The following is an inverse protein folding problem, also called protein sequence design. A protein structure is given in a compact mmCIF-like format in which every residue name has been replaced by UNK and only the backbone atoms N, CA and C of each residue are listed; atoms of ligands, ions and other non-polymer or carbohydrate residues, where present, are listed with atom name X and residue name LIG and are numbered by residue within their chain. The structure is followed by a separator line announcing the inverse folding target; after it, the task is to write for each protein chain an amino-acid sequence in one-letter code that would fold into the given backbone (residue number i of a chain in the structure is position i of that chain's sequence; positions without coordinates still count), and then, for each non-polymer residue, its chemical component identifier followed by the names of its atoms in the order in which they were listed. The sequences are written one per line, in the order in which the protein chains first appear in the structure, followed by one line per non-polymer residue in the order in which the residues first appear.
data_IF_659142809537
#
_entry.id   IF_659142809537
#
_cell.length_a   1.000
_cell.length_b   1.000
_cell.length_c   1.000
_cell.angle_alpha   90.00
_cell.angle_beta   90.00
_cell.angle_gamma   90.00
#
_symmetry.space_group_name_H-M   'P 1'
#
loop_
_entity.id
_entity.type
_entity.pdbx_description
1 polymer ?
#
# COMPACT_ATOMS: atom_id res chain seq x y z
N UNK A 1 12.62 19.19 -30.64
CA UNK A 1 11.65 17.89 -30.22
C UNK A 1 10.14 18.40 -30.80
N UNK A 2 9.74 17.05 -32.07
CA UNK A 2 8.45 17.77 -32.62
C UNK A 2 7.39 17.42 -31.28
N UNK A 3 6.78 17.86 -31.76
CA UNK A 3 5.29 17.99 -31.24
C UNK A 3 4.39 16.49 -30.87
N UNK A 4 5.01 15.48 -31.65
CA UNK A 4 5.21 14.55 -31.85
C UNK A 4 5.58 13.52 -30.58
N UNK A 5 7.15 14.12 -30.15
CA UNK A 5 7.86 13.57 -28.89
C UNK A 5 6.82 13.99 -27.60
N UNK A 6 6.04 15.30 -27.76
CA UNK A 6 5.42 15.89 -26.23
C UNK A 6 4.52 14.46 -26.41
N UNK A 7 3.84 14.22 -27.42
CA UNK A 7 2.90 13.88 -27.22
C UNK A 7 2.61 11.96 -26.39
N UNK A 8 3.93 11.63 -27.10
CA UNK A 8 4.30 10.07 -26.89
C UNK A 8 5.18 9.76 -24.97
N UNK A 9 5.91 11.45 -24.75
CA UNK A 9 5.97 11.60 -23.53
C UNK A 9 5.29 11.62 -22.06
N UNK A 10 3.82 12.53 -22.75
CA UNK A 10 2.64 12.62 -22.15
C UNK A 10 1.68 11.04 -21.89
N UNK A 11 1.71 10.84 -22.93
CA UNK A 11 1.22 9.05 -22.84
C UNK A 11 2.23 8.61 -22.17
N UNK A 12 3.04 8.21 -22.27
CA UNK A 12 4.27 7.50 -21.30
C UNK A 12 4.06 7.76 -20.28
N UNK A 13 4.14 9.48 -19.33
CA UNK A 13 3.47 9.53 -17.98
C UNK A 13 2.48 8.94 -17.82
N UNK A 14 1.22 9.01 -18.60
CA UNK A 14 0.10 8.50 -18.10
C UNK A 14 0.03 7.22 -18.19
N UNK A 15 0.72 6.16 -19.04
CA UNK A 15 1.01 4.55 -18.52
C UNK A 15 1.94 4.39 -18.24
N UNK A 16 2.93 5.54 -17.33
CA UNK A 16 3.77 5.27 -16.48
C UNK A 16 3.37 5.32 -14.87
N UNK A 17 1.82 5.90 -15.04
CA UNK A 17 1.29 6.16 -13.98
C UNK A 17 0.42 4.54 -13.31
N UNK A 18 0.32 3.82 -14.86
CA UNK A 18 -0.08 2.63 -14.29
C UNK A 18 1.37 1.36 -13.96
N UNK A 19 2.09 1.40 -13.01
CA UNK A 19 2.62 0.60 -12.39
C UNK A 19 1.90 -0.53 -12.35
N UNK A 20 1.58 -1.37 -13.35
CA UNK A 20 1.00 -2.86 -13.24
C UNK A 20 2.69 -3.46 -12.24
N UNK A 21 2.52 -4.65 -11.37
CA UNK A 21 3.08 -5.00 -10.61
C UNK A 21 2.60 -6.20 -11.66
N UNK A 22 3.60 -6.79 -12.15
CA UNK A 22 4.14 -8.36 -12.69
C UNK A 22 3.90 -9.29 -11.74
N UNK A 23 3.41 -10.54 -11.90
CA UNK A 23 3.80 -11.55 -11.50
C UNK A 23 4.88 -12.20 -11.05
N UNK A 24 5.22 -13.19 -10.33
CA UNK A 24 6.56 -13.42 -10.16
C UNK A 24 7.76 -13.84 -10.70
N UNK A 25 6.60 -14.78 -12.14
CA UNK A 25 7.57 -14.70 -13.49
C UNK A 25 6.98 -14.41 -14.29
N UNK A 26 8.08 -13.50 -15.58
CA UNK A 26 7.77 -12.86 -16.68
C UNK A 26 7.12 -14.07 -17.80
N UNK A 27 6.32 -14.65 -17.78
CA UNK A 27 5.48 -15.48 -19.09
C UNK A 27 6.36 -16.93 -19.66
N UNK A 28 7.48 -16.65 -18.99
CA UNK A 28 8.55 -18.06 -19.68
C UNK A 28 7.61 -19.47 -19.36
N UNK A 29 7.56 -19.67 -17.92
CA UNK A 29 7.00 -20.74 -17.37
C UNK A 29 5.78 -21.18 -17.84
N UNK A 30 4.54 -19.80 -17.99
CA UNK A 30 3.59 -20.74 -18.66
C UNK A 30 3.29 -20.76 -20.35
N UNK A 31 4.08 -20.04 -20.78
CA UNK A 31 3.91 -20.26 -22.49
C UNK A 31 5.17 -21.24 -22.83
N UNK A 32 6.30 -21.21 -21.74
CA UNK A 32 7.48 -22.69 -21.87
C UNK A 32 6.53 -23.90 -21.76
N UNK A 33 5.81 -23.84 -20.88
CA UNK A 33 5.23 -25.48 -20.65
C UNK A 33 4.14 -25.90 -22.08
N UNK A 34 3.41 -24.58 -22.53
CA UNK A 34 2.38 -24.98 -23.45
C UNK A 34 3.12 -25.21 -24.82
N UNK A 35 4.59 -24.44 -25.01
CA UNK A 35 5.18 -24.58 -26.38
C UNK A 35 5.95 -25.57 -26.29
N UNK A 36 6.45 -26.72 -25.25
CA UNK A 36 6.84 -28.23 -25.19
C UNK A 36 5.68 -28.83 -25.64
N UNK A 37 4.53 -28.68 -25.81
CA UNK A 37 3.22 -29.43 -25.84
C UNK A 37 3.41 -29.64 -27.41
N UNK A 38 3.44 -29.02 -28.20
CA UNK A 38 3.25 -28.88 -29.58
C UNK A 38 4.74 -28.88 -30.60
N UNK A 39 5.83 -28.21 -30.14
CA UNK A 39 6.73 -27.96 -30.68
C UNK A 39 8.05 -28.87 -30.28
N UNK A 40 8.67 -28.94 -30.94
CA UNK A 40 10.16 -29.54 -30.68
C UNK A 40 10.77 -28.25 -30.08
N UNK A 41 11.94 -29.33 -29.50
CA UNK A 41 12.66 -28.36 -28.62
C UNK A 41 13.14 -27.04 -28.51
N UNK A 42 13.70 -27.31 -29.85
CA UNK A 42 14.64 -25.77 -30.24
C UNK A 42 13.49 -24.81 -30.71
N UNK A 43 12.45 -25.37 -31.45
CA UNK A 43 11.18 -24.30 -31.45
C UNK A 43 10.85 -23.85 -30.13
N UNK A 44 10.44 -24.61 -29.08
CA UNK A 44 10.05 -24.38 -27.89
C UNK A 44 10.68 -22.93 -27.19
N UNK A 45 11.81 -23.52 -27.42
CA UNK A 45 13.41 -22.39 -26.85
C UNK A 45 12.64 -21.14 -27.41
N UNK A 46 13.47 -21.22 -28.64
CA UNK A 46 13.18 -20.20 -29.43
C UNK A 46 12.04 -19.43 -29.46
N UNK A 47 10.93 -20.06 -29.73
CA UNK A 47 9.43 -19.39 -29.34
C UNK A 47 9.51 -18.54 -27.51
N UNK A 48 9.63 -19.23 -27.10
CA UNK A 48 9.66 -18.65 -25.67
C UNK A 48 10.53 -17.76 -25.37
N UNK A 49 11.40 -17.68 -25.90
CA UNK A 49 13.04 -16.35 -26.14
C UNK A 49 12.05 -15.35 -26.84
N UNK A 50 11.52 -15.56 -28.04
CA UNK A 50 10.84 -14.47 -28.88
C UNK A 50 9.89 -13.89 -28.21
N UNK A 51 8.89 -14.83 -26.99
CA UNK A 51 7.96 -14.28 -26.03
C UNK A 51 7.94 -13.24 -25.03
N UNK A 52 9.27 -13.62 -24.61
CA UNK A 52 9.35 -13.34 -23.43
C UNK A 52 10.08 -11.58 -24.10
N UNK A 53 11.04 -11.69 -25.11
CA UNK A 53 11.82 -10.55 -25.65
C UNK A 53 11.07 -9.55 -25.94
N UNK A 54 9.65 -10.24 -26.90
CA UNK A 54 8.36 -9.13 -27.48
C UNK A 54 8.15 -8.51 -26.00
N UNK A 55 7.36 -9.41 -24.83
CA UNK A 55 6.73 -8.87 -23.31
C UNK A 55 8.13 -7.84 -22.62
N UNK A 56 9.24 -7.84 -23.12
CA UNK A 56 10.13 -7.06 -22.33
C UNK A 56 10.17 -5.88 -23.35
N UNK A 57 10.47 -5.81 -24.40
CA UNK A 57 9.91 -4.66 -25.60
C UNK A 57 9.02 -4.00 -25.30
N UNK A 58 7.48 -4.63 -25.18
CA UNK A 58 6.24 -3.69 -24.45
C UNK A 58 6.18 -2.84 -23.27
N UNK A 59 6.96 -3.95 -22.29
CA UNK A 59 7.30 -3.49 -20.67
C UNK A 59 8.33 -2.13 -21.02
N UNK A 60 8.73 -2.08 -21.87
CA UNK A 60 10.06 -0.43 -21.98
C UNK A 60 9.29 0.12 -23.00
N UNK A 61 8.46 -0.20 -24.13
CA UNK A 61 7.80 1.05 -24.74
C UNK A 61 6.70 1.74 -23.47
N UNK A 62 5.98 0.78 -22.68
CA UNK A 62 5.28 0.99 -21.66
C UNK A 62 6.31 2.09 -20.12
N UNK A 63 7.51 2.03 -20.11
CA UNK A 63 8.37 2.58 -19.04
C UNK A 63 8.16 1.33 -18.15
N UNK A 64 7.21 0.42 -17.77
CA UNK A 64 7.74 0.02 -16.74
C UNK A 64 8.65 -1.73 -16.28
N UNK A 65 9.27 -1.69 -17.76
CA UNK A 65 10.86 -1.96 -17.08
C UNK A 65 11.54 -1.48 -15.59
N UNK A 66 11.68 -0.68 -14.95
CA UNK A 66 12.18 -0.22 -13.99
C UNK A 66 11.96 -0.90 -13.06
N UNK A 67 10.24 -0.61 -12.69
CA UNK A 67 9.34 -1.58 -12.30
C UNK A 67 9.62 -2.80 -11.45
N UNK A 68 9.44 -3.38 -12.65
CA UNK A 68 9.96 -5.42 -13.03
C UNK A 68 11.24 -5.53 -13.19
N UNK A 69 12.23 -5.37 -12.92
CA UNK A 69 13.15 -5.25 -13.58
C UNK A 69 14.27 -6.89 -13.04
N UNK A 70 13.26 -6.91 -11.22
CA UNK A 70 13.72 -8.02 -10.55
C UNK A 70 12.78 -9.71 -11.36
N UNK A 71 11.79 -9.27 -11.69
CA UNK A 71 10.84 -10.69 -12.29
C UNK A 71 11.17 -10.67 -13.95
N UNK A 72 11.50 -9.51 -14.36
CA UNK A 72 12.33 -9.97 -15.69
C UNK A 72 13.60 -10.86 -15.63
N UNK A 73 14.62 -10.23 -14.86
CA UNK A 73 15.38 -10.84 -14.88
C UNK A 73 15.87 -12.50 -14.10
N UNK A 74 14.58 -12.44 -13.12
CA UNK A 74 14.32 -14.13 -13.11
C UNK A 74 13.86 -14.34 -14.07
N UNK A 75 13.12 -14.19 -14.94
CA UNK A 75 12.74 -15.23 -16.21
C UNK A 75 13.56 -15.20 -17.57
N UNK A 76 14.54 -14.15 -17.57
CA UNK A 76 15.39 -14.32 -18.16
C UNK A 76 16.73 -15.61 -17.59
N UNK A 77 16.56 -15.81 -16.25
CA UNK A 77 17.48 -16.85 -15.73
C UNK A 77 17.35 -18.21 -15.98
N UNK A 78 15.84 -18.21 -15.81
CA UNK A 78 15.12 -19.44 -16.02
C UNK A 78 15.13 -19.74 -17.42
N UNK A 79 15.23 -19.06 -18.79
CA UNK A 79 15.20 -19.37 -19.77
C UNK A 79 16.67 -19.77 -20.03
N UNK A 80 17.68 -19.14 -19.40
CA UNK A 80 19.02 -19.82 -19.76
C UNK A 80 19.18 -21.04 -19.03
N UNK A 81 18.98 -21.37 -17.96
CA UNK A 81 19.17 -22.43 -17.20
C UNK A 81 18.34 -23.58 -18.17
N UNK A 82 17.10 -23.69 -18.45
CA UNK A 82 16.12 -24.25 -19.68
C UNK A 82 16.92 -24.63 -20.73
N UNK A 83 17.47 -23.36 -21.17
CA UNK A 83 18.24 -23.69 -23.06
C UNK A 83 19.23 -24.09 -22.55
N UNK A 84 20.03 -24.61 -21.43
CA UNK A 84 21.64 -25.16 -20.72
C UNK A 84 21.47 -26.21 -20.92
N UNK A 85 20.13 -26.70 -19.76
CA UNK A 85 19.99 -28.00 -19.54
C UNK A 85 19.25 -28.74 -20.88
N UNK A 86 18.86 -27.82 -21.73
CA UNK A 86 17.71 -28.97 -22.97
C UNK A 86 18.75 -29.09 -23.73
N UNK A 87 20.01 -28.53 -24.26
CA UNK A 87 21.49 -28.70 -25.09
C UNK A 87 22.27 -29.74 -24.36
N UNK A 88 22.00 -29.74 -23.07
CA UNK A 88 23.07 -30.97 -22.50
C UNK A 88 22.49 -31.96 -22.15
N UNK A 89 21.11 -31.93 -22.85
CA UNK A 89 20.89 -33.77 -22.29
C UNK A 89 20.23 -33.94 -23.24
N UNK A 90 20.77 -34.02 -23.98
CA UNK A 90 20.31 -34.44 -25.59
C UNK A 90 19.81 -35.81 -25.75
N UNK A 91 20.26 -37.12 -24.90
CA UNK A 91 19.33 -38.23 -24.84
C UNK A 91 18.27 -39.29 -24.70
N UNK A 92 17.76 -38.04 -23.70
CA UNK A 92 16.89 -38.45 -22.52
C UNK A 92 15.46 -37.76 -23.49
N UNK A 93 15.24 -37.67 -25.27
CA UNK A 93 14.26 -37.61 -26.10
C UNK A 93 13.27 -38.34 -25.74
N UNK A 94 13.41 -39.74 -25.16
CA UNK A 94 12.32 -40.77 -25.53
C UNK A 94 11.19 -40.51 -24.87
N UNK A 95 11.02 -39.82 -23.95
CA UNK A 95 10.14 -39.53 -23.06
C UNK A 95 9.07 -37.95 -23.13
N UNK A 96 7.80 -37.83 -23.52
CA UNK A 96 7.29 -36.71 -23.81
C UNK A 96 6.79 -35.72 -22.77
N UNK A 97 7.71 -35.85 -21.78
CA UNK A 97 7.18 -34.89 -20.44
C UNK A 97 8.96 -34.39 -20.20
N UNK A 98 9.78 -34.84 -21.21
CA UNK A 98 11.50 -34.56 -20.68
C UNK A 98 11.63 -32.94 -20.90
N UNK A 99 11.19 -32.05 -21.53
CA UNK A 99 11.33 -30.88 -21.80
C UNK A 99 10.83 -30.02 -20.79
N UNK A 100 9.37 -30.98 -20.39
CA UNK A 100 8.83 -29.85 -19.22
C UNK A 100 9.18 -29.68 -18.21
N UNK A 101 10.23 -31.40 -17.51
CA UNK A 101 10.63 -31.54 -16.45
C UNK A 101 11.97 -30.47 -16.08
N UNK A 102 12.80 -30.50 -17.47
CA UNK A 102 13.82 -29.91 -17.42
C UNK A 102 13.22 -27.67 -17.02
N UNK A 103 11.98 -27.74 -18.16
CA UNK A 103 11.43 -26.26 -17.55
C UNK A 103 11.20 -26.00 -15.75
N UNK A 104 10.65 -27.01 -15.12
CA UNK A 104 10.05 -26.91 -13.92
C UNK A 104 11.74 -27.41 -12.95
N UNK A 105 12.86 -27.86 -13.82
CA UNK A 105 13.83 -27.72 -12.47
C UNK A 105 14.41 -26.70 -12.75
N UNK A 106 14.36 -25.80 -14.14
CA UNK A 106 15.17 -24.58 -13.76
C UNK A 106 14.39 -23.64 -13.53
N UNK A 107 13.28 -23.42 -12.87
CA UNK A 107 12.45 -22.74 -12.30
C UNK A 107 12.25 -22.91 -10.80
N UNK A 108 12.32 -24.00 -10.24
CA UNK A 108 13.10 -24.43 -8.75
C UNK A 108 14.02 -23.73 -8.65
N UNK A 109 15.24 -24.15 -8.85
CA UNK A 109 16.85 -23.63 -9.29
C UNK A 109 16.53 -22.14 -9.01
N UNK A 110 16.02 -21.33 -9.39
CA UNK A 110 15.75 -19.91 -9.87
C UNK A 110 15.44 -19.63 -8.68
N UNK A 111 14.18 -20.29 -8.22
CA UNK A 111 13.42 -19.80 -7.01
C UNK A 111 14.40 -19.89 -5.86
N UNK A 112 15.19 -20.73 -5.82
CA UNK A 112 16.24 -21.55 -4.77
C UNK A 112 17.29 -20.24 -4.82
N UNK A 113 18.10 -20.22 -6.21
CA UNK A 113 19.79 -18.89 -5.85
C UNK A 113 18.65 -18.09 -5.78
N UNK A 114 17.15 -16.97 -6.01
CA UNK A 114 16.93 -15.60 -5.52
C UNK A 114 16.27 -15.74 -3.93
N UNK A 115 16.00 -17.35 -3.06
CA UNK A 115 15.95 -17.28 -1.83
C UNK A 115 16.99 -17.23 -0.93
N UNK A 116 18.55 -17.44 -1.56
CA UNK A 116 19.56 -17.66 -0.66
C UNK A 116 20.18 -15.95 -1.23
N UNK A 117 19.77 -15.29 -2.61
CA UNK A 117 20.47 -14.07 -2.46
C UNK A 117 20.06 -12.82 -1.61
N UNK A 118 17.87 -13.28 -1.40
CA UNK A 118 17.72 -12.76 -0.86
C UNK A 118 17.83 -12.44 0.78
N UNK A 119 17.89 -14.15 1.41
CA UNK A 119 19.02 -14.70 3.01
C UNK A 119 19.91 -13.67 3.08
N UNK A 120 20.73 -13.57 2.19
CA UNK A 120 22.27 -13.19 2.68
C UNK A 120 22.11 -11.62 2.52
N UNK A 121 20.95 -10.62 1.59
CA UNK A 121 20.87 -9.65 1.94
C UNK A 121 20.15 -9.06 3.01
N UNK A 122 19.47 -9.98 3.32
CA UNK A 122 18.67 -9.34 4.55
C UNK A 122 19.38 -9.39 5.87
N UNK A 123 20.36 -9.98 5.89
CA UNK A 123 21.29 -10.69 7.33
C UNK A 123 22.25 -10.11 6.87
N UNK A 124 22.82 -9.31 5.90
CA UNK A 124 23.93 -8.01 5.89
C UNK A 124 23.46 -6.72 5.80
N UNK A 125 22.34 -6.09 5.35
CA UNK A 125 21.84 -5.15 4.98
C UNK A 125 21.19 -4.07 6.47
N UNK A 126 21.55 -3.28 6.44
CA UNK A 126 20.51 -2.84 7.29
C UNK A 126 19.57 -2.11 6.83
N UNK A 127 18.45 -2.48 7.65
CA UNK A 127 16.82 -2.29 7.80
C UNK A 127 16.55 -1.05 7.09
N UNK A 128 16.96 -1.08 5.66
CA UNK A 128 16.11 -0.41 4.70
C UNK A 128 14.70 0.60 5.30
N UNK A 129 14.19 1.10 5.55
CA UNK A 129 12.70 1.54 5.56
C UNK A 129 12.17 1.36 4.26
N UNK A 130 11.95 0.28 3.81
CA UNK A 130 11.05 -0.02 2.19
C UNK A 130 9.74 0.82 2.66
N UNK A 131 9.45 1.01 1.92
CA UNK A 131 7.69 1.88 1.95
C UNK A 131 7.12 0.23 1.78
N UNK A 132 6.15 0.49 3.06
CA UNK A 132 5.06 -0.49 3.17
C UNK A 132 4.22 -1.39 1.67
N UNK A 133 4.02 -0.80 0.71
CA UNK A 133 3.22 -1.08 -0.44
C UNK A 133 4.35 -1.59 -1.22
N UNK A 134 5.89 -1.54 -0.94
CA UNK A 134 6.51 -2.66 -1.73
C UNK A 134 6.52 -3.60 -1.14
N UNK A 135 6.55 -3.45 0.47
CA UNK A 135 7.06 -4.96 1.57
C UNK A 135 5.22 -5.88 1.47
N UNK A 136 4.12 -5.45 0.93
CA UNK A 136 2.86 -6.23 0.90
C UNK A 136 3.00 -6.47 0.06
N UNK A 137 3.05 -5.92 -1.67
CA UNK A 137 3.59 -6.51 -2.31
C UNK A 137 4.45 -7.26 -2.83
N UNK A 138 5.49 -7.60 -2.03
CA UNK A 138 6.65 -8.37 -2.05
C UNK A 138 6.26 -9.56 -1.17
N UNK A 139 5.81 -9.58 -0.15
CA UNK A 139 5.03 -10.79 0.68
C UNK A 139 3.92 -11.49 0.03
N UNK A 140 3.13 -11.04 -0.97
CA UNK A 140 1.85 -11.34 -1.82
C UNK A 140 2.85 -12.16 -2.89
N UNK A 141 3.77 -11.66 -3.18
CA UNK A 141 4.85 -11.84 -4.44
C UNK A 141 5.11 -13.81 -3.96
N UNK A 142 5.81 -13.53 -2.61
CA UNK A 142 6.21 -14.65 -2.15
C UNK A 142 5.45 -15.86 -1.60
N UNK A 143 4.62 -15.54 -1.56
CA UNK A 143 2.99 -16.28 -1.08
C UNK A 143 2.58 -17.28 -2.88
N UNK A 144 2.55 -16.80 -3.81
CA UNK A 144 2.32 -17.27 -5.51
C UNK A 144 3.64 -18.18 -5.61
N UNK A 145 5.10 -17.31 -5.07
CA UNK A 145 6.25 -18.24 -5.04
C UNK A 145 6.28 -19.28 -4.47
N UNK A 146 5.82 -19.48 -3.61
CA UNK A 146 5.74 -20.89 -2.63
C UNK A 146 4.72 -21.89 -3.20
N UNK A 147 3.95 -21.59 -3.40
CA UNK A 147 2.59 -22.25 -4.45
C UNK A 147 2.88 -22.72 -5.74
N UNK A 148 3.63 -22.12 -6.57
CA UNK A 148 4.64 -22.41 -7.53
C UNK A 148 5.57 -23.27 -7.89
N UNK A 149 6.20 -23.27 -6.52
CA UNK A 149 7.25 -23.89 -6.04
C UNK A 149 6.60 -25.43 -5.85
N UNK A 150 5.67 -25.50 -5.13
CA UNK A 150 4.97 -26.61 -4.90
C UNK A 150 4.68 -27.42 -5.72
N UNK A 151 3.53 -26.61 -6.43
CA UNK A 151 3.26 -27.56 -7.78
C UNK A 151 4.21 -28.10 -8.32
N UNK A 152 5.28 -27.02 -9.10
CA UNK A 152 6.80 -27.70 -9.51
C UNK A 152 7.23 -28.91 -9.29
N UNK A 153 7.35 -28.89 -7.98
CA UNK A 153 7.94 -30.55 -7.20
C UNK A 153 7.09 -31.45 -6.88
N UNK A 154 5.95 -31.21 -6.76
CA UNK A 154 4.90 -32.50 -7.00
C UNK A 154 4.72 -32.72 -8.28
N UNK A 155 4.77 -32.06 -9.24
CA UNK A 155 4.46 -32.52 -10.71
C UNK A 155 6.12 -32.89 -11.27
N UNK A 156 7.28 -32.75 -10.87
CA UNK A 156 8.12 -33.76 -11.01
C UNK A 156 8.46 -34.55 -10.29
N UNK A 157 7.95 -34.90 -9.26
CA UNK A 157 7.56 -35.98 -8.24
C UNK A 157 6.52 -37.38 -9.76
N UNK A 158 5.54 -36.45 -10.02
CA UNK A 158 4.34 -37.38 -10.51
C UNK A 158 5.31 -37.52 -11.64
N UNK A 159 5.91 -36.94 -12.16
CA UNK A 159 6.59 -37.23 -13.80
C UNK A 159 7.35 -38.06 -13.77
N UNK A 160 8.11 -38.27 -12.69
CA UNK A 160 9.29 -39.42 -11.70
C UNK A 160 8.95 -40.83 -11.89
N UNK A 161 7.80 -40.63 -11.59
CA UNK A 161 6.85 -41.47 -11.04
C UNK A 161 6.11 -42.38 -12.33
N UNK A 162 5.53 -41.68 -13.53
CA UNK A 162 5.64 -41.96 -14.33
C UNK A 162 6.04 -42.61 -15.28
N UNK A 163 7.56 -42.23 -15.40
CA UNK A 163 8.53 -42.69 -16.25
C UNK A 163 9.14 -43.71 -15.44
N UNK A 164 8.34 -44.10 -14.18
CA UNK A 164 9.15 -45.62 -13.47
C UNK A 164 8.08 -46.59 -13.13
N UNK A 165 6.29 -46.24 -13.93
CA UNK A 165 5.57 -47.08 -13.58
C UNK A 165 4.87 -47.22 -14.52
N UNK A 166 5.21 -46.10 -15.69
CA UNK A 166 3.73 -45.91 -17.04
C UNK A 166 4.87 -46.88 -18.32
N UNK A 167 4.34 -47.87 -18.99
CA UNK A 167 4.84 -48.02 -19.94
C UNK A 167 4.54 -46.73 -20.89
N UNK A 168 5.23 -46.57 -21.86
CA UNK A 168 5.80 -45.58 -23.25
C UNK A 168 4.18 -45.86 -24.26
N UNK A 169 3.48 -46.39 -23.93
CA UNK A 169 2.36 -47.19 -24.64
C UNK A 169 1.35 -46.27 -24.29
N UNK A 170 1.23 -45.85 -22.98
CA UNK A 170 0.44 -44.71 -22.55
C UNK A 170 0.29 -43.61 -22.64
N UNK A 171 0.82 -43.24 -24.01
CA UNK A 171 1.13 -41.54 -24.54
C UNK A 171 -0.13 -40.53 -24.21
N UNK A 172 -1.45 -41.32 -24.62
CA UNK A 172 -2.57 -40.19 -24.43
C UNK A 172 -3.01 -39.98 -23.18
N UNK A 173 -2.21 -40.51 -21.83
CA UNK A 173 -2.55 -40.22 -20.37
C UNK A 173 -1.23 -39.21 -20.26
N UNK A 174 -0.46 -39.31 -21.09
CA UNK A 174 0.74 -38.43 -20.47
C UNK A 174 0.75 -37.44 -21.33
N UNK A 175 0.05 -36.86 -22.41
CA UNK A 175 -0.39 -35.65 -22.99
C UNK A 175 -1.08 -35.26 -22.42
N UNK A 176 -2.87 -35.56 -21.78
CA UNK A 176 -3.68 -35.25 -20.82
C UNK A 176 -3.04 -34.36 -19.06
N UNK A 177 -1.95 -35.83 -18.99
CA UNK A 177 -1.45 -35.16 -17.82
C UNK A 177 -0.61 -33.80 -18.01
N UNK A 178 0.35 -33.72 -19.56
CA UNK A 178 0.92 -32.66 -19.53
C UNK A 178 0.03 -31.60 -20.00
N UNK A 179 -0.70 -31.50 -20.40
CA UNK A 179 -2.42 -30.37 -20.86
C UNK A 179 -2.35 -29.62 -19.38
N UNK A 180 -2.96 -30.87 -18.68
CA UNK A 180 -3.29 -30.39 -17.06
C UNK A 180 -2.42 -29.44 -16.36
N UNK A 181 -0.83 -30.09 -16.55
CA UNK A 181 -0.10 -28.75 -16.19
C UNK A 181 0.12 -27.65 -16.18
N UNK A 182 0.18 -27.44 -17.66
CA UNK A 182 0.13 -26.53 -18.60
C UNK A 182 -0.97 -25.42 -18.22
N UNK A 183 -2.54 -25.99 -17.90
CA UNK A 183 -3.88 -25.79 -17.80
C UNK A 183 -3.96 -25.00 -16.07
N UNK A 184 -3.19 -25.68 -15.52
CA UNK A 184 -3.20 -25.61 -13.93
C UNK A 184 -1.84 -24.41 -13.92
N UNK A 185 -1.11 -24.44 -14.61
CA UNK A 185 -0.02 -23.32 -14.69
C UNK A 185 -0.53 -21.91 -14.68
N UNK A 186 -1.26 -21.75 -15.89
CA UNK A 186 -1.99 -20.68 -16.60
C UNK A 186 -3.06 -20.18 -15.67
N UNK A 187 -3.64 -21.16 -14.74
CA UNK A 187 -4.77 -20.51 -13.72
C UNK A 187 -3.91 -20.04 -12.62
N UNK A 188 -3.06 -20.91 -12.15
CA UNK A 188 -2.36 -19.71 -10.82
C UNK A 188 -1.40 -18.54 -11.20
N UNK A 189 -1.15 -18.15 -12.63
CA UNK A 189 -0.56 -17.10 -13.39
C UNK A 189 -1.80 -15.95 -13.30
N UNK A 190 -2.55 -16.46 -14.00
CA UNK A 190 -4.02 -15.88 -14.23
C UNK A 190 -4.73 -15.02 -12.90
N UNK A 191 -4.43 -15.87 -11.91
CA UNK A 191 -5.09 -15.31 -10.38
C UNK A 191 -4.00 -14.41 -9.58
N UNK A 192 -2.77 -15.12 -9.90
CA UNK A 192 -1.62 -14.14 -9.29
C UNK A 192 -1.91 -12.35 -10.31
N UNK A 193 -2.03 -12.73 -11.35
CA UNK A 193 -2.01 -11.39 -12.07
C UNK A 193 -3.04 -10.18 -11.36
N UNK A 194 -4.38 -11.08 -11.31
CA UNK A 194 -5.47 -10.09 -11.09
C UNK A 194 -5.46 -10.15 -9.49
N UNK A 195 -5.19 -10.69 -8.73
CA UNK A 195 -4.84 -10.16 -7.37
C UNK A 195 -3.59 -9.26 -7.03
N UNK A 196 -2.86 -9.19 -7.97
CA UNK A 196 -1.84 -7.88 -8.24
C UNK A 196 -1.77 -7.20 -7.89
N UNK A 197 -3.28 -6.86 -9.45
CA UNK A 197 -3.55 -6.23 -9.80
C UNK A 197 -4.48 -5.32 -8.61
N UNK A 198 -5.27 -6.31 -8.39
CA UNK A 198 -6.63 -5.94 -7.01
C UNK A 198 -5.99 -5.27 -5.97
N UNK A 199 -4.62 -5.92 -5.40
CA UNK A 199 -3.78 -5.31 -4.37
C UNK A 199 -3.49 -3.97 -4.69
N UNK A 200 -2.65 -3.74 -5.85
CA UNK A 200 -2.28 -2.62 -6.02
C UNK A 200 -3.77 -1.57 -6.24
N UNK A 201 -4.45 -1.59 -7.09
CA UNK A 201 -5.49 -0.49 -7.05
C UNK A 201 -6.23 -0.48 -5.29
N UNK A 202 -5.99 -1.24 -4.66
CA UNK A 202 -6.46 -1.01 -3.44
C UNK A 202 -5.28 -0.23 -2.75
N UNK A 203 -3.90 -0.54 -2.41
CA UNK A 203 -2.86 0.32 -2.20
C UNK A 203 -3.29 1.33 -2.82
N UNK A 204 -3.33 1.82 -4.01
CA UNK A 204 -3.46 3.14 -4.79
C UNK A 204 -4.77 4.06 -4.03
N UNK A 205 -5.63 3.31 -3.62
CA UNK A 205 -6.34 4.08 -2.71
C UNK A 205 -6.13 4.68 -1.16
N UNK A 206 -5.15 3.87 -0.83
CA UNK A 206 -4.49 3.86 0.06
C UNK A 206 -4.09 5.07 0.87
N UNK A 207 -4.44 5.99 1.95
CA UNK A 207 -4.00 7.37 2.22
C UNK A 207 -2.37 6.72 3.18
N UNK A 208 -1.38 7.96 3.39
CA UNK A 208 -0.24 7.66 4.19
C UNK A 208 0.04 8.78 5.35
N UNK A 209 0.13 8.66 6.48
CA UNK A 209 0.89 9.64 7.08
C UNK A 209 2.19 9.61 7.16
N UNK A 210 3.18 10.83 7.15
CA UNK A 210 4.31 11.00 6.89
C UNK A 210 4.77 10.96 8.33
N UNK A 211 5.83 10.45 8.70
CA UNK A 211 6.41 10.31 9.91
C UNK A 211 7.13 11.51 9.97
N UNK A 212 7.20 12.62 10.79
CA UNK A 212 7.65 13.64 11.09
C UNK A 212 8.78 13.20 12.55
N UNK A 213 9.85 13.66 12.31
CA UNK A 213 11.45 13.94 13.35
C UNK A 213 10.54 15.44 14.57
N UNK A 214 11.36 15.51 15.20
CA UNK A 214 11.39 16.38 16.06
C UNK A 214 12.01 17.74 15.67
N UNK A 215 12.39 17.95 14.32
CA UNK A 215 12.56 18.75 13.72
C UNK A 215 11.52 19.07 12.53
N UNK A 216 10.66 18.61 12.43
CA UNK A 216 9.46 18.34 11.82
C UNK A 216 10.24 17.90 9.87
N UNK A 217 10.94 17.55 10.28
CA UNK A 217 11.51 16.40 8.95
C UNK A 217 11.04 15.44 9.38
N UNK A 218 10.77 15.33 7.46
CA UNK A 218 9.71 13.62 7.27
C UNK A 218 10.89 12.57 7.42
N UNK A 219 10.66 11.51 8.17
CA UNK A 219 11.35 10.42 8.47
C UNK A 219 10.79 9.33 7.78
N UNK A 220 9.45 8.99 7.28
CA UNK A 220 8.88 8.13 6.89
C UNK A 220 7.46 8.22 6.86
N UNK A 221 6.80 7.01 6.14
CA UNK A 221 5.63 7.62 6.57
C UNK A 221 4.71 5.96 6.46
N UNK A 222 3.41 6.00 7.14
CA UNK A 222 2.77 5.14 8.00
C UNK A 222 1.55 5.01 7.08
N UNK A 223 0.94 3.71 6.71
CA UNK A 223 -0.45 3.94 6.02
C UNK A 223 -1.54 4.33 7.15
N UNK A 224 -2.75 4.95 6.54
CA UNK A 224 -4.05 5.02 7.40
C UNK A 224 -4.38 4.18 8.32
N UNK A 225 -4.95 3.24 7.58
CA UNK A 225 -5.27 1.88 8.48
C UNK A 225 -4.54 1.37 9.00
N UNK A 226 -3.16 1.87 9.75
CA UNK A 226 -2.52 1.28 10.62
C UNK A 226 -1.54 2.25 11.10
N UNK A 227 -2.40 3.35 11.94
CA UNK A 227 -1.56 4.88 12.17
C UNK A 227 -0.86 4.25 13.45
N UNK A 228 0.56 3.58 12.95
CA UNK A 228 1.34 3.27 14.70
C UNK A 228 3.02 3.13 14.01
N UNK A 229 3.81 4.21 14.41
CA UNK A 229 5.10 4.55 14.15
C UNK A 229 6.13 4.22 15.32
N UNK A 230 7.25 3.62 15.23
CA UNK A 230 8.43 3.51 16.32
C UNK A 230 9.36 4.30 16.30
N UNK A 231 9.25 4.90 14.70
CA UNK A 231 10.50 5.85 14.49
C UNK A 231 10.46 7.31 14.68
N UNK A 232 8.87 7.69 14.87
CA UNK A 232 8.75 9.40 15.03
C UNK A 232 7.73 9.25 15.33
N UNK A 233 7.35 10.34 15.17
CA UNK A 233 5.64 11.38 15.37
C UNK A 233 4.99 11.27 14.20
N UNK A 234 3.57 11.31 14.61
CA UNK A 234 2.75 11.19 13.90
C UNK A 234 1.54 12.60 13.70
N UNK A 235 1.63 13.18 12.57
CA UNK A 235 1.25 14.24 12.65
C UNK A 235 -0.50 14.00 12.44
N UNK A 236 -1.23 15.14 13.47
CA UNK A 236 -2.56 15.28 13.67
C UNK A 236 -3.31 16.56 13.76
N UNK A 237 -4.02 17.06 12.71
CA UNK A 237 -4.60 18.26 13.15
C UNK A 237 -5.74 18.24 13.66
N UNK A 238 -6.37 19.16 14.53
CA UNK A 238 -7.27 19.23 15.70
C UNK A 238 -7.71 20.66 15.56
N UNK A 239 -9.25 20.42 15.30
CA UNK A 239 -9.80 22.02 15.06
C UNK A 239 -10.49 22.23 16.15
N UNK A 240 -10.53 23.14 17.42
CA UNK A 240 -11.64 23.85 18.31
C UNK A 240 -13.03 24.44 17.42
N UNK A 241 -14.13 24.25 17.83
CA UNK A 241 -14.96 24.97 17.37
C UNK A 241 -15.77 26.33 18.41
N UNK A 242 -15.62 27.42 18.62
CA UNK A 242 -15.90 28.33 19.64
C UNK A 242 -17.20 29.22 19.24
N UNK A 243 -17.95 29.53 19.90
CA UNK A 243 -19.07 30.35 19.82
C UNK A 243 -19.32 31.41 21.13
N UNK A 244 -18.35 32.38 21.21
CA UNK A 244 -18.32 33.45 22.16
C UNK A 244 -17.88 32.20 22.84
N UNK A 245 -17.89 31.90 24.46
CA UNK A 245 -16.87 31.43 25.81
C UNK A 245 -17.38 29.98 25.16
N UNK A 246 -18.31 29.80 24.49
CA UNK A 246 -18.43 28.48 24.76
C UNK A 246 -17.74 27.23 23.64
N UNK A 247 -17.64 26.03 23.80
CA UNK A 247 -16.38 25.32 22.92
C UNK A 247 -17.48 23.84 23.14
N UNK A 248 -17.89 23.71 21.21
CA UNK A 248 -18.35 22.54 20.86
C UNK A 248 -17.55 20.78 21.45
N UNK A 249 -17.69 19.98 22.48
CA UNK A 249 -17.16 18.68 22.52
C UNK A 249 -17.96 17.83 22.25
N UNK A 250 -17.93 16.42 22.07
CA UNK A 250 -18.50 15.56 22.07
C UNK A 250 -17.90 14.55 22.98
N UNK A 251 -19.31 13.56 23.40
CA UNK A 251 -18.11 12.20 24.18
C UNK A 251 -17.93 10.97 23.19
N UNK A 252 -16.87 10.39 23.21
CA UNK A 252 -16.43 9.13 22.58
C UNK A 252 -16.19 8.26 23.57
N UNK A 253 -16.99 7.39 24.07
CA UNK A 253 -16.40 6.21 24.15
C UNK A 253 -15.52 5.08 23.72
N UNK A 254 -14.94 5.75 22.46
CA UNK A 254 -14.41 4.97 21.42
C UNK A 254 -12.55 5.24 21.67
N UNK A 255 -11.71 4.66 21.88
CA UNK A 255 -10.41 5.21 22.36
C UNK A 255 -9.85 4.42 20.75
N UNK A 256 -9.73 5.27 20.05
CA UNK A 256 -9.59 4.70 18.64
C UNK A 256 -8.40 6.15 18.22
N UNK A 257 -6.77 5.92 18.19
CA UNK A 257 -6.06 7.46 17.72
C UNK A 257 -6.44 7.85 16.29
N UNK A 258 -6.74 8.93 16.05
CA UNK A 258 -6.26 9.85 16.74
C UNK A 258 -7.01 10.62 17.98
N UNK A 259 -8.38 9.80 18.44
CA UNK A 259 -9.07 10.34 19.17
C UNK A 259 -9.11 9.48 20.22
N UNK A 260 -8.81 10.25 21.45
CA UNK A 260 -8.82 9.73 22.86
C UNK A 260 -10.39 9.77 23.82
N UNK A 261 -10.65 8.74 24.27
CA UNK A 261 -11.76 8.45 24.99
C UNK A 261 -12.37 9.49 26.12
N UNK A 262 -13.43 9.94 26.52
CA UNK A 262 -13.85 11.36 26.79
C UNK A 262 -14.41 12.13 25.57
N UNK A 263 -14.77 13.11 26.62
CA UNK A 263 -15.21 14.79 26.06
C UNK A 263 -13.95 14.81 25.14
N UNK A 264 -14.19 15.67 24.03
CA UNK A 264 -12.96 16.31 23.00
C UNK A 264 -13.84 17.15 22.16
N UNK A 265 -12.81 17.81 21.43
CA UNK A 265 -13.81 17.79 19.66
C UNK A 265 -13.92 16.99 18.73
N UNK A 266 -14.53 16.87 18.65
CA UNK A 266 -15.18 16.22 17.37
C UNK A 266 -14.30 16.34 16.07
N UNK A 267 -13.67 17.42 16.25
CA UNK A 267 -13.06 17.99 14.83
C UNK A 267 -11.37 17.37 14.64
N UNK A 268 -11.23 16.22 14.40
CA UNK A 268 -9.82 15.14 14.97
C UNK A 268 -9.85 14.75 13.48
N UNK A 269 -8.60 15.00 13.07
CA UNK A 269 -7.80 13.92 11.32
C UNK A 269 -6.64 14.21 11.13
N UNK A 270 -5.89 12.66 11.00
CA UNK A 270 -4.79 12.50 10.34
C UNK A 270 -4.00 12.98 9.25
N UNK A 271 -2.67 13.59 9.54
CA UNK A 271 -2.58 15.20 8.35
C UNK A 271 -1.81 13.84 7.15
N UNK A 272 -2.57 13.40 6.50
CA UNK A 272 -2.22 12.57 4.91
C UNK A 272 -0.78 13.72 4.77
N UNK A 273 -0.09 12.70 3.45
CA UNK A 273 0.74 12.92 2.81
C UNK A 273 0.37 13.97 1.57
N UNK A 274 0.78 15.29 0.82
CA UNK A 274 0.70 16.15 0.12
C UNK A 274 -1.05 16.96 0.49
N UNK A 275 -1.14 17.09 2.23
CA UNK A 275 -2.21 17.79 2.36
C UNK A 275 -1.99 18.98 3.19
N UNK A 276 -1.97 20.28 3.25
CA UNK A 276 -1.59 21.24 4.02
C UNK A 276 -2.06 21.31 5.09
N UNK A 277 -1.92 21.54 6.65
CA UNK A 277 -2.53 21.21 7.92
C UNK A 277 -4.25 22.53 8.17
N UNK A 278 -3.61 23.64 7.31
CA UNK A 278 -4.41 24.66 7.19
C UNK A 278 -5.74 23.75 6.07
N UNK A 279 -5.43 23.32 5.38
CA UNK A 279 -6.48 22.96 4.45
C UNK A 279 -7.10 21.59 4.84
N UNK A 280 -6.42 21.01 5.68
CA UNK A 280 -7.44 19.81 5.94
C UNK A 280 -8.25 20.18 7.44
N UNK A 281 -7.61 21.44 8.04
CA UNK A 281 -8.85 22.28 9.20
C UNK A 281 -10.03 22.82 8.18
N UNK A 282 -9.57 23.41 7.35
CA UNK A 282 -10.60 23.71 6.47
C UNK A 282 -11.83 22.56 6.23
N UNK A 283 -11.01 21.45 5.58
CA UNK A 283 -12.00 20.49 4.99
C UNK A 283 -12.79 19.57 6.21
N UNK A 284 -12.23 19.93 7.31
CA UNK A 284 -13.24 19.41 9.09
C UNK A 284 -14.04 20.03 9.01
N UNK A 285 -14.02 21.19 8.67
CA UNK A 285 -15.34 22.29 8.75
C UNK A 285 -16.39 22.26 7.82
N UNK A 286 -15.48 21.96 6.33
CA UNK A 286 -16.81 21.66 5.24
C UNK A 286 -17.64 20.62 5.25
N UNK A 287 -16.39 19.24 5.88
CA UNK A 287 -17.71 18.10 6.54
C UNK A 287 -18.82 18.83 7.51
N UNK A 288 -18.95 19.21 8.63
CA UNK A 288 -19.48 19.09 9.03
C UNK A 288 -20.44 20.40 9.54
N UNK A 289 -19.79 21.37 8.69
CA UNK A 289 -20.48 22.58 8.86
C UNK A 289 -21.00 22.61 7.80
N UNK A 290 -22.62 22.40 7.04
CA UNK A 290 -23.03 22.64 6.31
C UNK A 290 -23.40 24.01 6.22
N UNK A 291 -23.58 24.92 5.49
CA UNK A 291 -23.68 26.16 5.28
C UNK A 291 -22.34 27.03 5.64
N UNK A 292 -21.66 26.95 6.29
CA UNK A 292 -20.67 28.20 7.00
C UNK A 292 -19.74 28.34 5.87
N UNK A 293 -19.73 29.20 4.73
CA UNK A 293 -19.10 28.99 3.90
C UNK A 293 -17.75 30.30 3.72
N UNK A 294 -17.62 30.70 5.02
CA UNK A 294 -17.07 31.90 5.16
C UNK A 294 -16.18 31.89 6.59
N UNK A 295 -16.50 30.35 7.51
CA UNK A 295 -15.37 30.12 8.81
C UNK A 295 -14.12 30.05 7.92
N UNK A 296 -12.76 30.54 8.64
CA UNK A 296 -11.58 30.50 8.55
C UNK A 296 -10.92 29.70 9.70
N UNK A 297 -10.28 28.48 9.56
CA UNK A 297 -9.24 27.79 10.53
C UNK A 297 -8.33 28.63 10.75
N UNK A 298 -8.08 29.28 12.07
CA UNK A 298 -7.07 30.08 12.61
C UNK A 298 -6.32 29.29 13.21
N UNK A 299 -4.82 29.02 12.64
CA UNK A 299 -3.87 28.28 13.72
C UNK A 299 -3.74 28.88 15.11
N UNK A 300 -3.56 27.70 16.17
CA UNK A 300 -3.13 28.78 17.63
C UNK A 300 -2.36 28.00 17.75
N UNK A 301 -1.28 26.91 17.90
CA UNK A 301 -0.46 25.96 18.31
C UNK A 301 -0.02 25.19 17.92
N UNK A 302 1.67 24.82 17.64
CA UNK A 302 1.96 23.19 17.11
C UNK A 302 2.67 22.53 18.51
N UNK A 303 2.25 21.33 19.14
CA UNK A 303 2.78 21.13 19.88
C UNK A 303 2.90 19.43 19.65
N UNK A 304 3.53 18.81 20.89
CA UNK A 304 3.96 17.74 20.96
C UNK A 304 3.34 16.33 22.53
N UNK A 305 2.81 15.59 22.01
CA UNK A 305 1.59 14.40 22.90
C UNK A 305 1.62 13.08 22.43
N UNK A 306 2.03 12.59 23.63
CA UNK A 306 1.79 11.07 23.63
C UNK A 306 0.94 10.19 23.81
N UNK A 307 -0.18 9.93 22.95
CA UNK A 307 -1.16 9.37 23.23
C UNK A 307 -1.73 7.68 23.14
N UNK A 308 -1.76 6.62 24.01
CA UNK A 308 -1.67 5.26 23.86
C UNK A 308 -0.33 4.76 23.43
N UNK A 309 1.10 5.41 24.00
CA UNK A 309 2.47 5.10 23.93
C UNK A 309 2.97 5.79 22.28
N UNK A 310 1.96 5.80 21.43
CA UNK A 310 2.29 6.69 20.13
C UNK A 310 2.80 7.97 20.29
N UNK A 311 3.90 8.47 19.94
CA UNK A 311 4.02 9.99 19.86
C UNK A 311 3.49 10.58 18.58
N UNK A 312 2.83 11.96 19.24
CA UNK A 312 2.06 12.62 17.89
C UNK A 312 2.55 14.19 18.20
N UNK A 313 2.22 14.52 16.93
CA UNK A 313 2.44 15.76 16.89
C UNK A 313 1.16 16.82 15.74
N UNK A 314 1.06 17.80 17.17
CA UNK A 314 0.00 18.28 16.65
C UNK A 314 -0.80 19.11 16.56
N UNK A 315 -1.30 19.76 15.62
CA UNK A 315 -1.42 21.05 14.90
C UNK A 315 -2.89 21.29 15.33
N UNK A 316 -2.43 22.64 16.69
CA UNK A 316 -4.20 23.30 16.54
C UNK A 316 -4.39 24.35 16.02
N UNK A 317 -5.97 23.84 15.64
CA UNK A 317 -6.46 25.39 14.63
C UNK A 317 -8.09 25.80 15.92
N UNK A 318 -8.33 27.13 15.51
CA UNK A 318 -9.73 27.46 16.16
C UNK A 318 -10.22 27.73 15.25
N UNK A 319 -11.87 27.69 15.25
CA UNK A 319 -12.82 28.61 14.60
C UNK A 319 -14.17 29.00 15.42
N UNK A 320 -14.15 30.28 14.91
CA UNK A 320 -15.54 31.15 15.72
C UNK A 320 -16.40 30.81 14.82
N UNK A 321 -17.53 30.77 15.29
CA UNK A 321 -18.99 30.67 14.53
C UNK A 321 -19.91 31.75 15.25
N UNK A 322 -20.65 32.01 14.06
CA UNK A 322 -21.20 33.19 14.27
C UNK A 322 -23.03 32.56 15.08
N UNK A 323 -23.23 31.92 14.25
CA UNK A 323 -24.88 31.44 15.43
C UNK A 323 -24.46 29.46 15.88
N UNK A 324 -24.87 29.31 16.84
CA UNK A 324 -24.84 27.43 17.48
C UNK A 324 -25.73 26.91 16.66
N UNK A 325 -26.99 27.73 15.95
CA UNK A 325 -27.60 26.66 14.82
C UNK A 325 -27.16 26.67 13.80
N UNK A 326 -25.52 26.66 13.22
CA UNK A 326 -24.78 26.59 11.73
C UNK A 326 -24.70 25.28 11.78
N UNK A 327 -24.35 24.87 13.31
CA UNK A 327 -23.83 23.12 13.30
C UNK A 327 -25.37 22.24 13.26
N UNK A 328 -26.10 22.62 13.05
CA UNK A 328 -27.68 22.01 12.56
C UNK A 328 -27.60 20.99 11.25
N UNK A 329 -26.59 20.70 10.67
CA UNK A 329 -26.28 20.13 9.71
C UNK A 329 -24.94 19.27 9.91
N UNK A 330 -24.79 18.53 11.37
CA UNK A 330 -24.01 17.45 11.14
C UNK A 330 -24.79 15.68 10.51
N UNK A 331 -23.70 15.71 9.63
CA UNK A 331 -24.22 14.21 9.10
C UNK A 331 -24.39 13.07 9.85
N UNK A 332 -23.84 13.12 11.00
CA UNK A 332 -23.96 12.23 11.94
C UNK A 332 -23.80 13.18 13.19
N UNK A 333 -25.10 13.55 13.58
CA UNK A 333 -25.90 14.16 14.48
C UNK A 333 -26.14 13.66 16.04
N UNK A 334 -24.90 13.24 16.28
CA UNK A 334 -25.13 11.84 17.77
C UNK A 334 -23.78 12.31 18.49
N UNK A 335 -24.42 13.33 19.43
CA UNK A 335 -23.53 13.57 20.85
C UNK A 335 -22.63 15.10 21.41
N UNK A 336 -22.42 15.76 20.20
CA UNK A 336 -22.21 16.69 20.83
C UNK A 336 -22.97 17.90 21.50
N UNK A 337 -22.63 18.86 22.23
CA UNK A 337 -22.98 19.76 22.99
C UNK A 337 -21.83 20.78 22.84
N UNK A 338 -22.35 22.26 23.29
CA UNK A 338 -21.94 23.37 23.43
C UNK A 338 -21.86 23.55 25.18
N UNK A 339 -20.57 23.74 25.32
CA UNK A 339 -19.97 24.01 26.88
C UNK A 339 -19.24 24.89 27.52
N UNK A 340 -20.29 25.69 28.12
CA UNK A 340 -19.36 26.85 28.56
C UNK A 340 -18.01 26.84 28.84
N UNK A 341 -16.83 27.87 28.98
CA UNK A 341 -15.96 27.39 29.29
C UNK A 341 -15.56 27.19 30.92
N UNK A 342 -16.06 28.20 31.10
CA UNK A 342 -16.25 28.08 33.35
C UNK A 342 -17.41 26.77 33.69
N UNK A 343 -17.55 26.02 33.07
CA UNK A 343 -18.20 25.00 33.44
C UNK A 343 -17.05 23.39 32.92
N UNK A 344 -16.46 23.80 31.37
CA UNK A 344 -15.18 22.77 31.80
C UNK A 344 -14.62 23.25 32.62
N UNK A 345 -13.66 23.75 33.07
CA UNK A 345 -12.91 24.24 34.48
C UNK A 345 -13.30 24.25 35.12
N UNK A 346 -14.27 24.43 36.02
CA UNK A 346 -15.22 23.72 37.06
C UNK A 346 -15.31 22.41 37.57
N UNK A 347 -15.33 21.75 36.24
CA UNK A 347 -16.02 19.96 36.29
C UNK A 347 -14.73 19.27 35.63
N UNK A 348 -13.53 19.92 35.79
CA UNK A 348 -12.30 18.95 35.02
C UNK A 348 -11.69 17.91 35.60
N UNK A 349 -11.88 18.04 37.07
CA UNK A 349 -11.71 16.76 37.77
C UNK A 349 -12.94 15.45 37.86
N UNK A 350 -14.08 15.81 37.79
CA UNK A 350 -15.03 15.79 38.12
C UNK A 350 -15.86 14.61 36.90
N UNK A 351 -15.69 14.69 35.87
CA UNK A 351 -16.09 14.36 34.54
C UNK A 351 -14.65 13.89 33.66
N UNK A 352 -15.04 12.86 32.54
CA UNK A 352 -13.89 11.71 31.75
C UNK A 352 -13.63 13.49 30.52
N UNK A 353 -13.00 14.39 30.74
CA UNK A 353 -12.29 14.90 29.50
C UNK A 353 -11.18 14.41 29.24
N UNK A 354 -11.19 14.74 28.10
CA UNK A 354 -9.96 13.95 27.01
C UNK A 354 -8.88 14.16 27.32
N UNK A 355 -7.73 13.81 27.24
CA UNK A 355 -5.99 14.13 27.60
C UNK A 355 -5.59 15.52 26.82
N UNK A 356 -6.09 15.55 25.55
CA UNK A 356 -5.98 16.44 24.87
C UNK A 356 -6.62 17.96 25.33
N UNK A 357 -7.56 17.78 25.70
CA UNK A 357 -8.70 18.70 26.52
C UNK A 357 -7.99 19.48 27.64
N UNK A 358 -7.52 18.82 28.20
CA UNK A 358 -6.93 18.97 29.30
C UNK A 358 -5.41 19.61 29.13
N UNK A 359 -4.86 19.38 28.43
CA UNK A 359 -3.40 19.75 27.78
C UNK A 359 -3.70 21.27 27.17
N UNK A 360 -4.87 21.61 26.26
CA UNK A 360 -5.49 22.14 25.29
C UNK A 360 -5.72 23.73 26.53
N UNK A 361 -6.18 23.32 27.18
CA UNK A 361 -7.57 24.09 28.23
C UNK A 361 -7.10 25.60 28.72
N UNK A 362 -5.58 25.37 29.20
CA UNK A 362 -4.49 26.68 29.71
C UNK A 362 -4.76 27.90 28.39
N UNK A 363 -4.34 26.82 27.25
CA UNK A 363 -4.06 27.93 25.94
C UNK A 363 -5.38 28.40 25.39
N UNK A 364 -6.32 28.00 25.39
CA UNK A 364 -7.93 28.12 25.20
C UNK A 364 -8.28 29.22 25.82
N UNK A 365 -8.64 29.63 27.38
CA UNK A 365 -8.54 30.48 28.36
C UNK A 365 -8.14 31.72 27.75
N UNK A 366 -6.61 31.72 27.40
CA UNK A 366 -5.74 32.74 27.37
C UNK A 366 -6.01 33.25 25.72
N UNK A 367 -6.35 33.07 24.72
CA UNK A 367 -7.10 33.04 23.50
C UNK A 367 -8.27 33.55 23.79
N UNK A 368 -9.46 32.85 23.82
CA UNK A 368 -10.64 33.11 24.00
C UNK A 368 -10.64 34.73 24.77
N UNK A 369 -10.03 34.65 26.06
CA UNK A 369 -10.61 35.50 26.94
C UNK A 369 -9.77 36.98 26.65
N UNK A 370 -8.61 36.64 25.58
CA UNK A 370 -8.09 38.19 24.58
C UNK A 370 -9.06 38.06 23.48
N UNK A 371 -9.68 36.88 22.71
CA UNK A 371 -10.42 37.72 21.70
C UNK A 371 -11.67 38.65 22.14
N UNK A 372 -12.59 38.60 23.74
CA UNK A 372 -13.72 38.49 23.88
C UNK A 372 -12.75 40.11 24.66
N UNK A 373 -12.08 40.42 24.94
CA UNK A 373 -11.44 42.04 25.00
C UNK A 373 -11.49 42.52 24.20
N UNK A 374 -11.21 42.02 22.79
CA UNK A 374 -10.72 42.56 21.92
C UNK A 374 -11.93 42.94 20.98
N UNK A 375 -13.26 42.35 21.25
CA UNK A 375 -14.01 42.65 20.56
C UNK A 375 -14.82 43.63 21.52
N UNK A 376 -14.75 43.74 23.04
CA UNK A 376 -15.34 44.21 24.01
C UNK A 376 -15.29 45.92 23.47
N UNK A 377 -14.02 46.12 23.29
CA UNK A 377 -13.00 47.36 22.62
C UNK A 377 -13.29 47.62 21.83
N UNK A 378 -13.49 47.22 20.66
CA UNK A 378 -13.64 47.35 19.37
C UNK A 378 -15.47 47.93 18.93
N UNK A 379 -16.40 47.55 20.40
CA UNK A 379 -17.92 47.96 20.37
C UNK A 379 -18.05 49.23 20.64
N UNK A 380 -16.83 50.17 21.52
CA UNK A 380 -16.89 51.43 21.46
C UNK A 380 -16.30 52.12 20.45
#
# INVERSE_FOLDING_TARGET
MTTQSRYLHALRRRLGLMQLPLPTEFFTLPVGLVLSLFLPPLLALLGAALGLGLGILLLWLVGGLAANRPSVGRSLFVLLLWATLALSFDDFYEHPLWLQSLLLFSYITSSLVAGIYRWGRDRWGTLSCGCLRTRILREERLRFERILIAFSLVTLCAISACVHLCPVEWGALLQYFAIFVALFTWGVYAFESLHLLWVNKRLDREQWIPVVGDQQQQLGRVPLTDARSDQGRLPVVRLMATTGDMLYLEHSEREQLPIAAGYDTPFVSWLTEGCRPEALAQLLIDQRFCGVRRARPRFLLHYHETLEGQPLSVYLYAVDIAEPSQLLVDCQPQQGRWWPLEHITAQLEQLDFAPYLRAELPYLEQTILLAQRLRQGASL
#
